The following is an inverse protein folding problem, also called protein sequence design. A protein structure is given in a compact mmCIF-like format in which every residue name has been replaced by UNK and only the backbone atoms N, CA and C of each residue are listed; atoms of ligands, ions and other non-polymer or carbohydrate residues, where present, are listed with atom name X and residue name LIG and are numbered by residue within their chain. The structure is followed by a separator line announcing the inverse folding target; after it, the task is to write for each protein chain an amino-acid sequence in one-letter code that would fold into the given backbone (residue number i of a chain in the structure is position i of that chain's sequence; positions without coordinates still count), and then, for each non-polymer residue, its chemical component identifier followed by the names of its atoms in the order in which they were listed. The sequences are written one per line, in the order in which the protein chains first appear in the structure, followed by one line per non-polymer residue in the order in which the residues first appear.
data_IF_318279037510
#
_entry.id   IF_318279037510
#
_cell.length_a   1.000
_cell.length_b   1.000
_cell.length_c   1.000
_cell.angle_alpha   90.00
_cell.angle_beta   90.00
_cell.angle_gamma   90.00
#
_symmetry.space_group_name_H-M   'P 1'
#
loop_
_entity.id
_entity.type
_entity.pdbx_description
1 polymer ?
#
# COMPACT_ATOMS: atom_id res chain seq x y z
N UNK A 1 4.86 -15.26 3.40
CA UNK A 1 3.85 -15.02 2.15
C UNK A 1 4.29 -13.70 2.19
N UNK A 2 4.50 -13.41 1.65
CA UNK A 2 5.15 -11.34 1.41
C UNK A 2 4.24 -10.81 0.54
N UNK A 3 4.41 -9.52 0.55
CA UNK A 3 3.12 -8.37 0.16
C UNK A 3 4.06 -7.75 -0.47
N UNK A 4 3.77 -7.04 -1.76
CA UNK A 4 3.95 -5.50 -2.20
C UNK A 4 2.80 -4.88 -2.41
N UNK A 5 3.40 -3.15 -1.94
CA UNK A 5 2.15 -1.92 -2.56
C UNK A 5 2.59 -1.40 -3.44
N UNK A 6 1.63 -0.93 -4.08
CA UNK A 6 1.75 -0.62 -4.92
C UNK A 6 0.68 1.28 -4.76
N UNK A 7 0.80 2.42 -5.53
CA UNK A 7 0.86 3.54 -5.26
C UNK A 7 0.36 4.37 -6.79
N UNK A 8 -0.53 4.40 -6.88
CA UNK A 8 -0.42 5.38 -8.42
C UNK A 8 -1.12 6.51 -8.68
N UNK A 9 -0.46 7.26 -8.83
CA UNK A 9 -0.82 9.12 -9.60
C UNK A 9 -1.53 8.80 -10.64
N UNK A 10 -2.74 9.36 -10.88
CA UNK A 10 -3.42 8.99 -11.99
C UNK A 10 -3.16 10.13 -13.11
N UNK A 11 -2.65 11.45 -12.50
CA UNK A 11 -2.40 12.71 -13.66
C UNK A 11 -1.24 12.99 -13.98
N UNK A 12 -0.12 12.01 -13.59
CA UNK A 12 0.86 11.77 -14.59
C UNK A 12 1.46 10.37 -14.83
N UNK A 13 0.26 9.65 -14.50
CA UNK A 13 0.72 8.35 -14.60
C UNK A 13 2.21 7.41 -14.00
N UNK A 14 2.40 8.18 -12.46
CA UNK A 14 3.66 8.03 -12.03
C UNK A 14 3.34 7.06 -10.54
N UNK A 15 4.00 5.50 -10.30
CA UNK A 15 3.85 4.69 -9.72
C UNK A 15 4.91 4.41 -8.57
N UNK A 16 4.72 4.54 -7.62
CA UNK A 16 5.55 3.80 -6.43
C UNK A 16 5.31 2.74 -6.25
N UNK A 17 6.16 2.04 -5.96
CA UNK A 17 6.12 0.66 -5.46
C UNK A 17 6.84 0.38 -4.52
N UNK A 18 6.78 -0.61 -3.26
CA UNK A 18 6.82 -0.51 -2.04
C UNK A 18 6.85 -1.41 -1.16
N UNK A 19 7.84 -2.21 -0.76
CA UNK A 19 7.45 -3.21 0.21
C UNK A 19 8.47 -3.54 1.58
N UNK A 20 8.07 -4.81 2.46
CA UNK A 20 9.20 -4.75 3.50
C UNK A 20 9.11 -6.06 3.68
N UNK A 21 9.96 -7.10 3.97
CA UNK A 21 10.00 -8.32 4.41
C UNK A 21 11.59 -8.54 5.09
N UNK A 22 11.37 -9.05 6.29
CA UNK A 22 12.66 -9.48 6.95
C UNK A 22 13.97 -7.91 6.86
N UNK A 23 14.73 -8.41 6.55
CA UNK A 23 16.05 -7.26 6.08
C UNK A 23 15.65 -6.55 5.06
N UNK A 24 15.13 -7.22 4.20
CA UNK A 24 14.66 -6.71 2.53
C UNK A 24 13.54 -5.69 2.71
N UNK A 25 14.15 -4.35 2.16
CA UNK A 25 12.93 -3.43 2.02
C UNK A 25 13.35 -2.78 1.02
N UNK A 26 12.07 -2.27 0.15
CA UNK A 26 12.21 -1.72 -1.34
C UNK A 26 11.05 -0.20 -1.56
N UNK A 27 11.79 0.51 -2.15
CA UNK A 27 11.17 1.72 -2.63
C UNK A 27 11.37 1.84 -4.12
N UNK A 28 10.80 2.02 -4.92
CA UNK A 28 11.15 2.06 -6.36
C UNK A 28 9.70 3.29 -7.11
N UNK A 29 10.29 4.33 -7.87
CA UNK A 29 9.50 4.89 -8.64
C UNK A 29 9.67 4.68 -10.46
N UNK A 30 8.38 4.85 -10.58
CA UNK A 30 8.54 3.90 -12.12
C UNK A 30 7.47 4.90 -12.75
N UNK A 31 7.36 4.66 -14.19
CA UNK A 31 6.57 4.87 -15.43
C UNK A 31 5.55 4.43 -15.05
N UNK A 32 4.11 4.51 -15.07
CA UNK A 32 2.83 3.27 -15.47
C UNK A 32 2.67 3.26 -17.17
N UNK A 33 2.97 2.11 -17.59
CA UNK A 33 2.44 2.16 -19.67
C UNK A 33 0.77 3.07 -19.63
N UNK A 34 0.11 2.60 -18.56
CA UNK A 34 -1.16 2.86 -18.72
C UNK A 34 -1.90 3.98 -17.19
N UNK A 35 -2.23 5.16 -17.74
CA UNK A 35 -2.48 6.19 -16.77
C UNK A 35 -3.41 5.32 -15.26
N UNK A 36 -4.76 4.88 -16.17
CA UNK A 36 -5.60 4.26 -15.10
C UNK A 36 -5.62 2.52 -15.05
N UNK A 37 -4.44 1.85 -14.89
CA UNK A 37 -4.24 0.72 -14.47
C UNK A 37 -3.03 0.07 -14.09
N UNK A 38 -3.61 -0.77 -13.19
CA UNK A 38 -2.28 -1.48 -12.32
C UNK A 38 -1.77 -2.73 -13.22
N UNK A 39 -0.49 -3.07 -13.08
CA UNK A 39 0.03 -4.40 -13.59
C UNK A 39 -0.54 -5.17 -13.31
N UNK A 40 -1.47 -6.33 -14.26
CA UNK A 40 -2.13 -7.46 -13.99
C UNK A 40 -0.94 -8.44 -14.00
N UNK A 41 -0.36 -9.13 -13.23
CA UNK A 41 0.54 -10.32 -13.01
C UNK A 41 -0.23 -11.71 -13.99
N UNK A 42 0.69 -12.29 -14.30
CA UNK A 42 0.54 -13.61 -15.12
C UNK A 42 -0.40 -14.48 -14.11
N UNK A 43 -1.81 -15.33 -14.05
CA UNK A 43 -2.16 -16.29 -13.12
C UNK A 43 -0.97 -17.33 -13.00
N UNK A 44 0.07 -17.85 -13.41
CA UNK A 44 0.66 -19.13 -13.07
C UNK A 44 1.64 -18.30 -11.68
N UNK A 45 1.81 -17.06 -11.89
CA UNK A 45 2.89 -16.75 -10.91
C UNK A 45 2.14 -16.71 -9.44
N UNK A 46 0.82 -17.33 -9.24
CA UNK A 46 0.51 -17.14 -7.90
C UNK A 46 0.30 -15.79 -7.47
N UNK A 47 0.34 -14.60 -7.75
CA UNK A 47 0.28 -13.45 -7.15
C UNK A 47 -1.15 -12.79 -7.26
N UNK A 48 -1.78 -12.61 -5.73
CA UNK A 48 -2.97 -11.92 -5.84
C UNK A 48 -3.00 -11.10 -5.55
N UNK A 49 -4.14 -9.99 -5.94
CA UNK A 49 -4.50 -8.80 -6.17
C UNK A 49 -5.57 -8.47 -4.84
N UNK A 50 -5.27 -7.23 -4.53
CA UNK A 50 -6.64 -6.53 -3.89
C UNK A 50 -7.13 -5.75 -5.07
N UNK A 51 -8.64 -5.31 -4.70
CA UNK A 51 -9.60 -5.02 -6.05
C UNK A 51 -8.36 -3.37 -6.92
N UNK A 52 -8.98 -3.37 -8.04
CA UNK A 52 -7.94 -2.72 -8.62
C UNK A 52 -8.10 -1.57 -9.81
N UNK A 53 -9.67 -1.83 -10.06
CA UNK A 53 -10.23 -0.73 -10.91
C UNK A 53 -9.90 1.13 -10.74
N UNK A 54 -9.18 1.43 -11.31
CA UNK A 54 -9.41 2.90 -11.26
C UNK A 54 -10.36 3.59 -12.30
N UNK A 55 -11.22 4.29 -11.60
CA UNK A 55 -12.75 4.79 -12.27
C UNK A 55 -12.49 6.21 -12.26
N UNK A 56 -11.70 6.76 -11.20
CA UNK A 56 -11.57 8.67 -10.78
C UNK A 56 -10.19 9.28 -10.32
N UNK A 57 -9.81 10.02 -11.08
CA UNK A 57 -8.38 10.82 -11.16
C UNK A 57 -8.20 10.99 -9.48
N UNK A 58 -6.92 10.13 -9.25
CA UNK A 58 -6.00 11.07 -7.77
C UNK A 58 -5.17 9.58 -7.46
N UNK A 59 -5.15 9.29 -6.24
CA UNK A 59 -3.98 8.51 -5.86
C UNK A 59 -4.57 7.31 -5.60
N UNK A 60 -4.39 5.88 -5.87
CA UNK A 60 -5.03 4.80 -5.61
C UNK A 60 -3.57 3.60 -4.87
N UNK A 61 -3.77 2.76 -4.22
CA UNK A 61 -3.35 1.81 -3.46
C UNK A 61 -3.32 0.23 -4.20
N UNK A 62 -3.03 -0.48 -4.27
CA UNK A 62 -3.36 -1.73 -4.68
C UNK A 62 -2.20 -2.77 -3.85
N UNK A 63 -2.53 -3.79 -3.04
CA UNK A 63 -1.63 -4.73 -2.67
C UNK A 63 -1.66 -5.76 -3.40
N UNK A 64 -0.23 -6.21 -3.91
CA UNK A 64 0.17 -7.92 -4.44
C UNK A 64 0.56 -8.52 -3.35
N UNK A 65 -0.02 -9.94 -3.16
CA UNK A 65 0.43 -10.76 -1.99
C UNK A 65 0.59 -12.15 -2.68
N UNK A 66 1.52 -12.93 -2.61
CA UNK A 66 2.07 -14.20 -2.83
C UNK A 66 1.98 -14.97 -1.68
N UNK A 67 1.61 -16.52 -1.62
CA UNK A 67 2.17 -17.66 -1.30
C UNK A 67 3.34 -18.53 -1.71
N UNK A 68 3.53 -17.61 -2.71
CA UNK A 68 4.87 -18.62 -3.41
C UNK A 68 5.87 -18.24 -3.70
N UNK A 69 5.68 -16.98 -3.56
CA UNK A 69 6.81 -15.77 -4.13
C UNK A 69 7.33 -14.74 -3.38
N UNK A 70 8.25 -14.49 -2.70
CA UNK A 70 9.17 -13.43 -1.63
C UNK A 70 8.89 -12.57 -2.56
N UNK A 71 9.01 -11.54 -1.90
CA UNK A 71 9.17 -9.90 -1.70
C UNK A 71 9.62 -9.53 -3.26
N UNK A 72 10.74 -9.74 -3.31
CA UNK A 72 11.37 -9.65 -4.95
C UNK A 72 10.93 -10.28 -5.76
N UNK A 73 10.70 -10.97 -6.10
CA UNK A 73 10.13 -11.83 -7.08
C UNK A 73 8.96 -11.53 -7.90
N UNK A 74 8.27 -10.60 -6.17
CA UNK A 74 6.89 -10.09 -6.61
C UNK A 74 7.20 -8.64 -8.00
N UNK A 75 8.16 -7.76 -6.53
CA UNK A 75 8.48 -6.56 -7.51
C UNK A 75 8.88 -7.09 -8.69
N UNK A 76 9.64 -7.52 -9.12
CA UNK A 76 10.33 -8.15 -10.93
C UNK A 76 9.33 -7.76 -11.33
N UNK A 77 7.80 -8.96 -10.92
CA UNK A 77 6.91 -8.79 -11.80
C UNK A 77 6.03 -7.80 -11.68
N UNK A 78 6.22 -6.80 -11.06
CA UNK A 78 5.69 -5.87 -11.05
C UNK A 78 5.86 -4.73 -11.98
N UNK A 79 7.64 -4.63 -11.61
CA UNK A 79 8.28 -3.67 -12.36
C UNK A 79 8.59 -3.88 -13.91
N UNK A 80 8.06 -5.25 -14.17
CA UNK A 80 8.53 -5.73 -16.17
C UNK A 80 7.93 -4.96 -16.63
N UNK A 81 8.90 -4.49 -17.79
CA UNK A 81 9.22 -3.64 -18.31
C UNK A 81 8.78 -1.99 -18.47
N UNK A 82 8.87 -1.38 -17.13
CA UNK A 82 8.13 -0.11 -16.53
C UNK A 82 10.08 0.45 -16.52
N UNK A 83 9.88 1.43 -17.18
CA UNK A 83 11.15 2.73 -16.79
C UNK A 83 11.06 2.89 -15.61
N UNK A 84 12.16 2.66 -14.79
CA UNK A 84 12.25 3.50 -13.00
C UNK A 84 12.84 4.86 -13.62
N UNK A 85 12.18 6.04 -12.60
CA UNK A 85 12.06 7.39 -12.43
C UNK A 85 13.12 7.43 -11.41
N UNK A 86 14.37 7.91 -12.36
CA UNK A 86 15.44 8.63 -11.27
C UNK A 86 15.23 10.17 -11.06
N UNK A 87 14.42 10.11 -10.26
CA UNK A 87 15.23 11.70 -9.41
C UNK A 87 14.29 12.64 -10.30
N UNK A 88 13.60 12.61 -11.27
CA UNK A 88 12.74 13.63 -12.52
C UNK A 88 11.34 14.08 -11.39
N UNK A 89 12.00 15.29 -11.28
CA UNK A 89 10.76 16.11 -10.47
C UNK A 89 9.67 16.46 -12.18
N UNK A 90 8.96 16.29 -11.77
CA UNK A 90 7.61 16.32 -12.72
C UNK A 90 8.11 17.14 -14.36
N UNK A 91 7.24 17.14 -15.49
CA UNK A 91 8.28 17.62 -16.45
C UNK A 91 7.64 19.19 -16.69
N UNK A 92 8.59 19.68 -16.52
CA UNK A 92 8.83 20.83 -16.20
C UNK A 92 9.03 21.87 -17.68
N UNK A 93 8.46 22.54 -17.77
CA UNK A 93 8.57 23.68 -19.14
C UNK A 93 9.97 24.51 -19.08
N UNK A 94 10.33 25.00 -20.24
CA UNK A 94 11.77 25.82 -20.45
C UNK A 94 11.75 26.91 -19.49
N UNK A 95 10.34 27.91 -19.10
CA UNK A 95 10.42 28.66 -18.76
C UNK A 95 10.87 28.45 -17.09
N UNK A 96 9.95 27.35 -16.76
CA UNK A 96 10.75 27.13 -15.11
C UNK A 96 11.89 26.74 -15.15
N UNK A 97 12.61 25.74 -16.13
CA UNK A 97 14.11 25.47 -16.14
C UNK A 97 14.70 27.03 -16.14
N UNK A 98 14.56 27.77 -17.19
CA UNK A 98 15.37 29.27 -16.95
C UNK A 98 15.22 29.94 -15.73
N UNK A 99 14.26 30.19 -14.78
CA UNK A 99 13.84 30.54 -13.67
C UNK A 99 14.71 29.90 -12.74
N UNK A 100 14.73 28.97 -12.53
CA UNK A 100 15.08 28.06 -11.19
C UNK A 100 16.77 28.30 -11.53
N UNK A 101 17.40 28.21 -12.94
CA UNK A 101 18.71 28.46 -13.03
C UNK A 101 19.53 30.01 -12.91
N UNK A 102 18.18 30.92 -13.03
CA UNK A 102 18.59 32.48 -12.63
C UNK A 102 18.51 32.44 -11.36
N UNK A 103 17.79 31.38 -10.92
CA UNK A 103 17.92 31.55 -9.13
C UNK A 103 19.24 31.12 -8.67
N UNK A 104 19.73 29.65 -8.96
CA UNK A 104 20.84 28.70 -9.12
C UNK A 104 22.22 29.74 -8.99
N UNK A 105 22.29 30.71 -10.38
CA UNK A 105 23.52 31.44 -10.43
C UNK A 105 22.88 32.76 -9.58
N UNK A 106 21.95 33.70 -9.02
CA UNK A 106 22.02 34.36 -8.15
C UNK A 106 22.29 34.06 -6.81
N UNK A 107 21.81 32.42 -6.13
CA UNK A 107 22.57 32.07 -4.89
C UNK A 107 23.99 32.07 -4.96
N UNK A 108 24.59 31.45 -6.23
CA UNK A 108 26.55 31.33 -6.32
C UNK A 108 26.84 32.67 -6.26
N UNK A 109 26.18 33.63 -6.56
CA UNK A 109 26.91 34.92 -6.96
C UNK A 109 27.60 35.30 -5.73
N UNK A 110 28.69 35.34 -5.44
CA UNK A 110 29.95 35.85 -4.55
C UNK A 110 29.76 34.78 -3.54
N UNK A 111 29.81 33.49 -3.95
CA UNK A 111 29.77 32.22 -2.65
C UNK A 111 31.07 31.70 -3.50
N UNK A 112 32.21 31.96 -2.07
CA UNK A 112 33.22 31.18 -2.08
C UNK A 112 33.09 29.73 -1.25
N UNK A 113 34.18 28.41 -1.40
CA UNK A 113 33.73 27.32 -0.34
C UNK A 113 33.94 28.16 1.23
N UNK A 114 34.22 28.71 1.22
CA UNK A 114 34.50 29.47 2.57
C UNK A 114 33.41 29.98 3.39
N UNK A 115 32.64 30.80 2.20
CA UNK A 115 31.69 31.27 2.12
C UNK A 115 30.20 30.81 2.94
N UNK A 116 29.53 31.85 4.17
CA UNK A 116 28.87 31.37 4.92
C UNK A 116 27.21 31.02 4.30
N UNK A 117 26.50 30.04 4.86
CA UNK A 117 25.32 29.95 4.70
C UNK A 117 24.44 31.25 4.21
N UNK A 118 24.22 31.64 2.95
CA UNK A 118 23.04 32.64 2.82
C UNK A 118 22.25 32.91 3.50
N UNK A 119 21.15 33.91 4.02
CA UNK A 119 19.82 33.74 4.31
C UNK A 119 18.75 33.72 3.29
N UNK A 120 17.35 32.18 3.68
CA UNK A 120 16.92 31.99 2.61
C UNK A 120 15.81 33.34 2.71
N UNK A 121 15.39 33.86 3.09
CA UNK A 121 14.61 35.38 3.51
C UNK A 121 15.59 36.36 3.04
N UNK A 122 16.48 36.19 2.09
CA UNK A 122 17.34 37.28 1.17
C UNK A 122 17.23 36.88 0.08
N UNK A 123 17.43 35.44 -0.14
CA UNK A 123 17.03 34.82 -1.67
C UNK A 123 15.92 34.73 -2.28
N UNK A 124 15.23 34.51 -1.57
CA UNK A 124 13.38 34.24 -1.67
C UNK A 124 12.55 36.10 -2.39
N UNK A 125 12.53 35.80 -3.22
CA UNK A 125 11.75 37.50 -4.13
C UNK A 125 11.26 37.24 -5.45
N UNK A 126 11.81 37.89 -6.56
CA UNK A 126 11.40 38.08 -7.85
C UNK A 126 12.25 36.64 -8.36
N UNK A 127 13.73 36.82 -8.02
CA UNK A 127 14.46 36.26 -8.63
C UNK A 127 14.10 34.27 -8.23
N UNK A 128 14.19 34.09 -7.22
CA UNK A 128 14.36 32.72 -6.83
C UNK A 128 12.69 32.28 -6.04
N UNK A 129 11.42 31.48 -6.11
CA UNK A 129 10.73 31.04 -5.78
C UNK A 129 11.08 29.81 -4.62
N UNK A 130 10.04 29.77 -3.74
CA UNK A 130 10.39 28.56 -2.81
C UNK A 130 11.06 26.90 -3.46
N UNK A 131 9.74 27.30 -4.60
CA UNK A 131 10.00 25.65 -5.30
C UNK A 131 11.10 25.67 -6.15
N UNK A 132 12.35 26.79 -6.82
CA UNK A 132 13.09 26.55 -7.13
C UNK A 132 14.41 26.08 -6.34
N UNK A 133 14.48 27.13 -5.05
CA UNK A 133 15.33 26.38 -4.01
C UNK A 133 14.94 24.98 -3.35
N UNK A 134 13.74 24.54 -3.05
CA UNK A 134 13.71 23.21 -2.82
C UNK A 134 14.50 22.14 -4.02
N UNK A 135 13.77 22.78 -5.29
CA UNK A 135 14.17 21.12 -6.02
C UNK A 135 15.78 21.57 -6.44
N UNK A 136 16.80 22.56 -6.30
CA UNK A 136 17.97 22.72 -6.08
C UNK A 136 18.77 21.76 -5.78
N UNK A 137 17.86 21.97 -4.21
CA UNK A 137 18.67 21.35 -3.15
C UNK A 137 18.59 19.72 -3.05
N UNK A 138 17.00 19.12 -3.80
CA UNK A 138 17.16 18.20 -4.02
C UNK A 138 18.31 16.91 -4.99
N UNK A 139 18.16 18.26 -6.20
CA UNK A 139 19.45 17.70 -7.09
C UNK A 139 21.39 18.26 -6.68
N UNK A 140 20.80 18.62 -5.41
CA UNK A 140 22.17 18.74 -4.56
C UNK A 140 23.03 19.33 -5.58
N UNK A 141 22.82 20.67 -5.72
CA UNK A 141 23.19 21.94 -6.47
C UNK A 141 23.91 22.56 -5.26
N UNK A 142 23.10 22.71 -4.01
CA UNK A 142 22.63 23.57 -2.85
C UNK A 142 22.55 22.56 -1.42
N UNK A 143 23.37 23.05 -0.48
CA UNK A 143 23.35 22.68 0.17
C UNK A 143 22.25 23.55 1.43
N UNK A 144 21.61 22.61 2.45
CA UNK A 144 20.67 23.92 2.99
C UNK A 144 20.86 23.14 4.71
N UNK A 145 21.27 24.57 5.35
CA UNK A 145 21.30 24.81 6.32
C UNK A 145 20.17 25.05 7.59
N UNK A 146 19.93 25.26 8.96
CA UNK A 146 19.51 26.00 9.06
C UNK A 146 18.24 25.54 10.10
N UNK A 147 16.90 26.02 11.03
CA UNK A 147 16.08 25.36 11.38
C UNK A 147 14.90 24.95 10.80
N UNK A 148 14.76 25.31 9.51
CA UNK A 148 13.98 24.64 8.73
C UNK A 148 14.28 24.34 7.81
N UNK A 149 15.54 23.73 7.59
CA UNK A 149 15.87 22.91 6.56
C UNK A 149 15.06 21.45 6.34
N UNK A 150 14.40 20.84 6.87
CA UNK A 150 13.93 19.72 7.51
C UNK A 150 13.35 19.33 5.44
N UNK A 151 13.35 20.10 4.67
CA UNK A 151 12.83 19.71 3.35
C UNK A 151 13.93 19.21 2.24
N UNK A 152 15.01 19.35 2.63
CA UNK A 152 16.38 19.05 2.11
C UNK A 152 16.79 17.97 2.21
N UNK A 153 17.31 17.00 1.45
CA UNK A 153 18.12 16.14 1.48
C UNK A 153 19.49 16.36 2.74
N UNK A 154 19.62 15.33 3.54
CA UNK A 154 21.08 15.40 4.26
C UNK A 154 22.36 16.10 3.63
N UNK A 155 23.03 17.27 4.38
CA UNK A 155 24.20 17.80 3.17
C UNK A 155 25.12 16.86 3.51
N UNK A 156 25.37 17.06 2.37
CA UNK A 156 27.11 16.22 1.35
C UNK A 156 27.90 17.47 1.04
N UNK A 157 28.69 17.98 1.50
CA UNK A 157 29.70 19.32 1.55
C UNK A 157 29.66 19.69 0.49
N UNK A 158 28.51 20.54 0.19
CA UNK A 158 28.16 20.92 -0.77
C UNK A 158 29.37 22.54 -0.59
N UNK A 159 29.37 22.93 -2.09
CA UNK A 159 30.16 24.47 -1.65
C UNK A 159 29.22 25.43 -1.82
N UNK A 160 28.01 25.37 -2.51
CA UNK A 160 26.83 26.65 -2.21
C UNK A 160 26.04 26.30 -1.07
N UNK A 161 25.52 26.97 0.03
CA UNK A 161 24.99 26.40 1.65
C UNK A 161 24.10 28.14 1.33
N UNK A 162 22.48 27.22 1.42
CA UNK A 162 21.82 28.49 2.38
C UNK A 162 21.41 28.05 3.27
N UNK A 163 20.78 29.01 4.64
CA UNK A 163 20.42 28.81 5.59
C UNK A 163 19.13 29.09 5.46
N UNK A 164 18.11 27.90 6.13
CA UNK A 164 16.65 28.22 5.78
C UNK A 164 16.08 28.94 7.43
N UNK A 165 16.47 30.31 7.43
CA UNK A 165 16.12 30.71 8.55
C UNK A 165 14.97 31.09 8.62
N UNK A 166 13.87 30.55 7.62
CA UNK A 166 12.35 31.26 7.51
C UNK A 166 11.29 29.78 6.87
N UNK A 167 10.10 29.83 7.55
CA UNK A 167 9.61 28.29 7.36
C UNK A 167 9.13 28.43 6.06
N UNK A 168 8.39 27.36 5.20
CA UNK A 168 8.30 27.70 4.05
C UNK A 168 6.99 26.98 4.24
N UNK A 169 5.83 27.16 3.20
CA UNK A 169 4.44 26.67 3.18
C UNK A 169 4.48 25.21 2.46
N UNK A 170 4.03 24.05 3.25
CA UNK A 170 4.12 23.56 2.69
C UNK A 170 2.95 23.05 1.34
N UNK A 171 1.81 23.42 1.22
CA UNK A 171 0.89 23.80 0.00
C UNK A 171 1.60 24.31 -0.98
N UNK A 172 2.73 24.48 -1.26
CA UNK A 172 3.45 24.94 -2.36
C UNK A 172 4.40 24.12 -3.08
N UNK A 173 4.14 22.75 -2.45
CA UNK A 173 5.25 21.52 -3.51
C UNK A 173 4.40 20.07 -3.27
N UNK A 174 3.17 20.18 -2.84
CA UNK A 174 2.22 19.18 -2.94
C UNK A 174 1.95 18.93 -4.51
N UNK A 175 2.80 18.29 -5.22
CA UNK A 175 1.55 18.05 -6.34
C UNK A 175 0.35 17.50 -6.27
N UNK A 176 -0.40 18.69 -7.07
CA UNK A 176 -2.14 18.43 -6.98
C UNK A 176 -2.54 19.26 -4.78
N UNK A 177 -1.17 19.87 -4.39
CA UNK A 177 -1.50 20.56 -3.05
C UNK A 177 -2.41 20.11 -1.74
N UNK A 178 -2.23 18.60 -1.48
CA UNK A 178 -3.30 18.08 -0.93
C UNK A 178 -1.89 16.96 -0.38
N UNK A 179 -2.33 16.85 1.22
CA UNK A 179 -1.92 15.91 1.86
C UNK A 179 -3.01 14.68 1.66
N UNK A 180 -2.39 13.22 1.74
CA UNK A 180 -3.24 12.39 1.44
C UNK A 180 -3.01 11.51 2.83
N UNK A 181 -4.19 10.94 3.39
CA UNK A 181 -5.00 9.85 4.26
C UNK A 181 -5.65 8.71 3.85
N UNK A 182 -5.18 7.93 4.76
CA UNK A 182 -6.14 6.42 4.51
C UNK A 182 -7.36 6.59 5.60
N UNK A 183 -8.51 6.11 5.14
CA UNK A 183 -9.72 5.99 5.66
C UNK A 183 -9.51 5.81 7.56
N UNK A 184 -8.61 6.04 7.67
CA UNK A 184 -8.25 5.06 9.55
C UNK A 184 -8.30 6.27 10.32
N UNK A 185 -9.26 6.56 11.71
CA UNK A 185 -9.53 7.79 12.65
C UNK A 185 -8.40 7.53 13.28
N UNK A 186 -7.15 6.54 12.99
CA UNK A 186 -6.17 6.45 13.81
C UNK A 186 -4.64 7.06 13.33
N UNK A 187 -4.98 7.59 12.37
CA UNK A 187 -4.09 8.87 11.39
C UNK A 187 -4.01 10.57 11.28
N UNK A 188 -4.61 10.82 12.53
CA UNK A 188 -4.65 12.61 12.42
C UNK A 188 -3.35 13.10 12.27
N UNK A 189 -2.04 12.38 12.64
CA UNK A 189 -1.29 13.13 12.90
C UNK A 189 -0.26 12.95 11.68
N UNK A 190 -0.66 11.78 11.17
CA UNK A 190 0.18 11.44 9.74
C UNK A 190 -0.42 11.66 7.62
N UNK A 191 0.19 12.13 6.92
CA UNK A 191 -0.30 11.83 5.85
C UNK A 191 0.90 11.47 4.68
N UNK A 192 0.69 10.82 3.69
CA UNK A 192 1.58 10.83 2.87
C UNK A 192 1.38 11.74 1.59
N UNK A 193 2.39 12.18 0.96
CA UNK A 193 2.08 13.30 -0.29
C UNK A 193 3.07 13.14 -1.60
N UNK A 194 2.94 13.87 -2.60
CA UNK A 194 3.56 13.46 -3.98
C UNK A 194 4.17 14.72 -3.35
N UNK A 195 5.86 14.77 -3.17
CA UNK A 195 6.80 15.81 -3.07
C UNK A 195 7.81 15.82 -3.84
N UNK A 196 8.38 16.62 -4.82
CA UNK A 196 8.99 16.48 -6.00
C UNK A 196 9.00 14.89 -6.17
N UNK A 197 7.74 14.91 -6.99
CA UNK A 197 7.62 13.76 -7.32
C UNK A 197 7.51 12.42 -6.82
N UNK A 198 8.10 12.31 -5.17
CA UNK A 198 8.45 11.19 -4.85
C UNK A 198 7.27 10.77 -3.68
N UNK A 199 6.56 9.82 -3.14
CA UNK A 199 6.17 9.82 -2.09
C UNK A 199 6.64 9.38 -0.48
N UNK A 200 6.35 11.11 0.25
CA UNK A 200 6.60 10.96 1.28
C UNK A 200 5.66 10.96 2.08
N UNK A 201 6.09 10.94 3.55
CA UNK A 201 5.47 10.74 4.81
C UNK A 201 5.69 11.45 5.91
N UNK A 202 4.67 12.18 6.28
CA UNK A 202 5.03 13.44 6.82
C UNK A 202 4.30 12.98 8.43
N UNK A 203 4.75 13.68 9.45
CA UNK A 203 4.12 14.16 10.63
C UNK A 203 3.77 15.57 11.19
N UNK A 204 2.68 15.49 11.69
CA UNK A 204 2.21 16.86 12.34
C UNK A 204 2.69 16.70 13.79
N UNK A 205 3.75 18.22 13.89
CA UNK A 205 3.91 17.99 15.32
C UNK A 205 3.72 19.72 16.03
N UNK A 206 2.70 20.05 15.49
CA UNK A 206 1.61 21.31 16.40
C UNK A 206 1.63 22.22 15.65
N UNK A 207 1.19 23.49 16.06
CA UNK A 207 0.27 24.55 15.20
C UNK A 207 1.24 26.01 15.74
N UNK A 208 1.55 26.64 14.91
CA UNK A 208 2.08 28.03 15.31
C UNK A 208 0.99 28.93 15.99
N UNK A 209 1.35 30.23 15.89
CA UNK A 209 0.60 31.30 16.66
C UNK A 209 -0.88 31.64 16.22
N UNK A 210 -0.85 31.33 14.38
CA UNK A 210 -2.35 31.56 13.51
C UNK A 210 -2.94 30.16 13.65
N UNK A 211 -2.79 29.26 14.61
CA UNK A 211 -3.06 28.16 14.04
C UNK A 211 -2.97 26.96 12.91
N UNK A 212 -1.56 27.43 12.27
CA UNK A 212 -1.50 26.74 11.42
C UNK A 212 -0.42 25.55 11.35
N UNK A 213 -0.71 24.60 10.72
CA UNK A 213 -0.19 23.23 11.27
C UNK A 213 1.60 23.56 10.57
N UNK A 214 2.26 22.92 11.71
CA UNK A 214 3.79 22.55 11.65
C UNK A 214 3.79 20.89 11.36
N UNK A 215 4.38 20.64 9.73
CA UNK A 215 4.90 19.14 9.53
C UNK A 215 6.64 19.41 9.53
N UNK A 216 6.84 17.53 9.87
CA UNK A 216 8.17 17.33 9.57
C UNK A 216 7.72 16.06 8.18
N UNK A 217 8.76 15.89 7.51
CA UNK A 217 8.96 14.65 7.17
C UNK A 217 9.41 13.35 7.61
N UNK A 218 8.93 12.14 7.87
CA UNK A 218 9.29 11.37 8.33
C UNK A 218 10.42 10.28 7.70
N UNK A 219 9.56 10.15 6.48
CA UNK A 219 10.84 9.89 5.19
C UNK A 219 11.82 10.48 4.74
N UNK A 220 12.64 9.52 4.39
CA UNK A 220 14.53 10.25 4.18
C UNK A 220 14.14 11.31 3.14
N UNK A 221 14.63 11.99 2.22
CA UNK A 221 14.47 13.21 1.04
C UNK A 221 15.61 13.40 0.38
N UNK A 222 16.11 12.85 -0.83
CA UNK A 222 17.48 12.27 -1.43
C UNK A 222 17.73 10.56 -1.46
N UNK A 223 17.38 10.00 -0.47
CA UNK A 223 17.69 8.74 -0.11
C UNK A 223 16.55 8.00 -0.07
N UNK A 224 15.36 8.23 -1.49
CA UNK A 224 14.05 7.17 -0.65
C UNK A 224 14.16 6.01 -0.94
N UNK A 225 15.37 5.56 -1.37
CA UNK A 225 15.39 4.26 -1.62
C UNK A 225 15.15 3.08 -0.32
N UNK A 226 15.77 3.96 1.04
CA UNK A 226 15.14 3.67 2.44
C UNK A 226 13.93 3.84 2.85
N UNK A 227 12.97 4.33 2.00
CA UNK A 227 11.48 4.78 2.88
C UNK A 227 10.32 3.46 2.63
N UNK A 228 11.16 2.55 1.92
CA UNK A 228 9.78 1.24 1.86
C UNK A 228 9.29 0.72 2.86
N UNK A 229 10.35 0.22 4.15
CA UNK A 229 9.67 -0.40 5.09
C UNK A 229 8.48 0.84 5.61
N UNK A 230 8.74 1.88 6.27
CA UNK A 230 8.51 3.21 6.41
C UNK A 230 6.39 3.75 5.77
N UNK A 231 6.57 3.57 4.75
CA UNK A 231 5.70 3.60 3.71
C UNK A 231 4.78 2.33 3.64
N UNK A 232 5.28 1.13 3.50
CA UNK A 232 4.45 -0.09 3.75
C UNK A 232 4.13 -0.17 4.69
N UNK A 233 4.76 0.13 5.70
CA UNK A 233 4.07 0.04 6.80
C UNK A 233 2.71 1.04 7.72
N UNK A 234 3.09 2.28 6.86
CA UNK A 234 1.95 3.65 7.15
C UNK A 234 0.21 2.94 5.83
N UNK A 235 0.74 2.20 4.68
CA UNK A 235 -0.16 1.62 4.31
C UNK A 235 -1.30 0.46 5.06
N UNK A 236 -0.38 -0.21 5.23
CA UNK A 236 -0.75 -1.71 5.96
C UNK A 236 -1.87 -0.75 7.22
N UNK A 237 -1.15 0.42 7.82
CA UNK A 237 -1.69 0.51 9.23
C UNK A 237 -3.20 1.72 8.87
N UNK A 238 -3.21 1.84 7.51
CA UNK A 238 -4.09 3.49 7.22
C UNK A 238 -4.96 2.82 6.17
N UNK A 239 -4.56 2.28 5.39
CA UNK A 239 -5.50 1.13 4.49
C UNK A 239 -5.97 0.63 5.04
N UNK A 240 -7.39 0.33 4.94
CA UNK A 240 -8.09 -0.70 6.01
C UNK A 240 -8.52 -2.25 4.73
N UNK A 241 -9.00 -1.56 3.40
CA UNK A 241 -9.42 -2.82 2.76
C UNK A 241 -8.00 -3.49 2.42
N UNK A 242 -6.85 -2.70 2.20
CA UNK A 242 -5.29 -3.35 2.00
C UNK A 242 -5.26 -4.17 3.05
N UNK A 243 -5.36 -3.76 4.34
CA UNK A 243 -4.96 -4.14 5.47
C UNK A 243 -5.32 -5.29 5.85
N UNK A 244 -6.99 -5.60 5.30
CA UNK A 244 -7.61 -6.86 5.63
C UNK A 244 -7.47 -7.81 4.39
N UNK A 245 -7.38 -7.15 2.85
CA UNK A 245 -6.55 -8.24 2.08
C UNK A 245 -5.37 -8.86 2.65
N UNK A 246 -4.41 -8.33 2.74
CA UNK A 246 -3.44 -8.75 3.64
C UNK A 246 -3.46 -10.07 4.81
N UNK A 247 -4.56 -9.95 5.52
CA UNK A 247 -5.06 -10.93 6.44
C UNK A 247 -5.92 -12.06 6.13
N UNK A 248 -6.43 -12.24 4.77
CA UNK A 248 -7.10 -12.64 3.69
C UNK A 248 -5.78 -13.80 3.46
N UNK A 249 -4.64 -12.65 2.89
CA UNK A 249 -3.81 -13.95 2.39
C UNK A 249 -3.34 -14.47 3.27
N UNK A 250 -3.29 -14.43 4.80
CA UNK A 250 -2.02 -14.93 5.44
C UNK A 250 -3.23 -16.20 6.18
N UNK A 251 -4.11 -15.69 6.07
CA UNK A 251 -5.21 -16.86 6.18
C UNK A 251 -5.33 -18.18 5.11
N UNK A 252 -5.26 -17.64 4.02
CA UNK A 252 -5.24 -18.65 2.80
C UNK A 252 -3.49 -19.42 3.04
N UNK A 253 -2.38 -18.47 3.47
CA UNK A 253 -1.12 -19.27 3.31
C UNK A 253 -1.66 -20.24 3.93
N UNK A 254 -2.15 -20.05 5.67
CA UNK A 254 -2.43 -21.30 6.02
C UNK A 254 -3.25 -22.61 5.98
N UNK A 255 -4.16 -22.15 5.31
CA UNK A 255 -5.75 -22.59 4.25
C UNK A 255 -4.12 -23.76 3.67
N UNK A 256 -3.48 -23.48 2.49
CA UNK A 256 -2.61 -24.00 1.86
C UNK A 256 -2.14 -24.90 2.25
N UNK A 257 -1.57 -24.59 3.16
CA UNK A 257 -0.45 -25.46 4.59
C UNK A 257 -1.27 -26.27 5.14
N UNK A 258 -2.45 -26.47 5.33
CA UNK A 258 -3.22 -27.15 6.28
C UNK A 258 -3.97 -28.61 4.92
N UNK A 259 -4.46 -27.73 3.88
CA UNK A 259 -4.82 -28.70 2.71
C UNK A 259 -3.48 -29.43 2.51
N UNK A 260 -2.05 -29.16 2.14
CA UNK A 260 -1.00 -29.82 2.00
C UNK A 260 -0.97 -31.02 2.88
N UNK A 261 -1.09 -30.69 4.39
CA UNK A 261 -0.91 -32.06 5.07
C UNK A 261 -2.44 -33.14 5.08
N UNK A 262 -3.25 -32.42 4.70
CA UNK A 262 -4.54 -33.60 4.60
C UNK A 262 -4.83 -34.64 3.51
N UNK A 263 -3.69 -34.17 2.64
CA UNK A 263 -3.53 -34.97 1.22
C UNK A 263 -2.29 -35.93 1.77
N UNK A 264 -1.52 -36.54 2.59
CA UNK A 264 -0.86 -37.15 3.82
C UNK A 264 -1.94 -38.26 4.59
N UNK A 265 -3.50 -37.85 4.91
CA UNK A 265 -4.16 -38.98 5.69
C UNK A 265 -5.74 -39.30 4.92
N UNK A 266 -5.27 -40.00 5.15
CA UNK A 266 -6.70 -40.83 4.20
C UNK A 266 -8.26 -39.75 3.59
N UNK A 267 -8.82 -38.91 2.88
CA UNK A 267 -10.09 -38.91 2.56
C UNK A 267 -10.90 -39.98 2.50
N UNK A 268 -12.03 -40.11 3.47
CA UNK A 268 -13.66 -40.36 3.88
C UNK A 268 -14.42 -39.83 2.93
N UNK A 269 -14.92 -40.58 2.02
CA UNK A 269 -16.11 -40.40 1.20
C UNK A 269 -16.75 -39.83 1.56
N UNK A 270 -17.24 -38.74 0.24
CA UNK A 270 -18.28 -37.79 0.73
C UNK A 270 -19.71 -38.41 0.73
N UNK A 271 -20.82 -38.11 1.54
CA UNK A 271 -21.74 -38.73 1.65
C UNK A 271 -22.84 -38.16 0.30
N UNK A 272 -24.20 -39.04 -0.22
CA UNK A 272 -24.31 -39.05 -1.46
C UNK A 272 -25.04 -37.61 -1.37
N UNK A 273 -25.88 -37.44 -2.49
CA UNK A 273 -26.45 -36.07 -3.00
C UNK A 273 -28.14 -35.96 -2.48
N UNK A 274 -28.70 -37.47 -2.06
CA UNK A 274 -29.94 -37.24 -1.78
C UNK A 274 -30.01 -37.26 -0.05
N UNK A 275 -29.40 -37.22 0.34
CA UNK A 275 -29.33 -36.24 1.77
C UNK A 275 -29.19 -34.87 2.00
N UNK A 276 -29.20 -34.06 0.94
CA UNK A 276 -28.99 -32.60 0.90
C UNK A 276 -30.36 -31.91 0.84
N UNK A 277 -31.07 -32.67 -0.12
CA UNK A 277 -32.34 -31.49 -1.05
C UNK A 277 -33.94 -31.92 -0.06
N UNK A 278 -33.29 -32.83 0.90
CA UNK A 278 -35.10 -32.37 1.05
C UNK A 278 -35.15 -31.44 2.57
N UNK A 279 -34.38 -30.81 3.17
CA UNK A 279 -34.32 -30.21 4.22
C UNK A 279 -34.40 -28.41 3.96
N UNK A 280 -34.46 -28.01 2.61
CA UNK A 280 -34.06 -26.76 2.39
C UNK A 280 -35.33 -25.85 2.85
N UNK A 281 -36.57 -25.96 2.70
CA UNK A 281 -37.72 -24.79 3.22
C UNK A 281 -37.35 -24.59 4.85
N UNK A 282 -37.52 -25.28 5.57
CA UNK A 282 -37.17 -24.91 7.03
C UNK A 282 -36.74 -24.32 7.56
N UNK A 283 -35.20 -24.49 6.93
CA UNK A 283 -34.22 -24.07 7.39
C UNK A 283 -34.07 -22.25 7.49
N UNK A 284 -34.85 -21.07 6.52
CA UNK A 284 -34.76 -20.44 6.26
C UNK A 284 -35.30 -19.51 7.79
N UNK A 285 -36.38 -19.90 8.26
CA UNK A 285 -37.34 -19.41 9.20
C UNK A 285 -36.37 -19.33 10.30
N UNK A 286 -35.68 -20.29 10.82
CA UNK A 286 -34.73 -20.63 12.14
C UNK A 286 -33.52 -19.37 12.35
N UNK A 287 -33.14 -19.07 11.28
CA UNK A 287 -31.76 -18.10 11.22
C UNK A 287 -32.59 -16.58 11.92
N UNK A 288 -33.56 -16.15 11.74
CA UNK A 288 -34.77 -15.69 12.66
C UNK A 288 -35.03 -15.53 14.01
N UNK A 289 -34.42 -16.67 14.42
CA UNK A 289 -35.08 -16.70 15.76
C UNK A 289 -34.01 -17.50 16.87
N UNK A 290 -33.38 -17.56 16.48
CA UNK A 290 -31.36 -17.41 17.25
C UNK A 290 -31.86 -18.49 18.51
N UNK A 291 -32.73 -19.34 18.52
CA UNK A 291 -32.45 -20.33 19.22
C UNK A 291 -31.85 -21.51 18.76
N UNK A 292 -30.68 -21.91 19.22
CA UNK A 292 -30.03 -23.15 18.53
C UNK A 292 -29.76 -24.22 19.90
N UNK A 293 -30.75 -25.39 19.33
CA UNK A 293 -30.85 -26.52 19.82
C UNK A 293 -29.79 -28.06 19.72
N UNK A 294 -29.14 -28.84 20.83
CA UNK A 294 -28.50 -29.69 20.63
C UNK A 294 -28.06 -30.58 19.53
N UNK A 295 -29.54 -30.82 18.62
CA UNK A 295 -30.08 -31.91 18.52
C UNK A 295 -30.22 -31.89 16.75
N UNK A 296 -29.31 -30.81 15.88
CA UNK A 296 -29.36 -30.65 14.44
C UNK A 296 -28.24 -31.09 13.67
N UNK A 297 -28.80 -31.77 12.50
CA UNK A 297 -28.06 -32.86 11.49
C UNK A 297 -27.28 -32.15 10.87
N UNK A 298 -25.99 -32.65 10.99
CA UNK A 298 -24.63 -33.42 10.21
C UNK A 298 -23.72 -31.71 9.24
N UNK A 299 -24.77 -31.47 9.01
CA UNK A 299 -24.70 -30.39 7.41
C UNK A 299 -23.56 -29.10 8.28
N UNK A 300 -23.69 -28.64 9.61
CA UNK A 300 -23.15 -27.77 9.82
C UNK A 300 -21.37 -27.95 9.87
N UNK A 301 -21.23 -29.15 9.34
CA UNK A 301 -19.77 -28.87 9.17
C UNK A 301 -19.20 -29.25 8.03
N UNK A 302 -19.35 -28.62 7.05
CA UNK A 302 -18.79 -28.04 5.74
C UNK A 302 -17.96 -27.01 5.45
N UNK A 303 -16.85 -26.98 5.06
CA UNK A 303 -16.71 -25.83 4.83
C UNK A 303 -16.42 -25.81 3.13
N UNK A 304 -17.16 -24.84 2.54
CA UNK A 304 -17.11 -24.43 0.98
C UNK A 304 -16.06 -23.90 0.44
N UNK A 305 -15.08 -23.92 -0.23
CA UNK A 305 -13.76 -23.25 -0.60
C UNK A 305 -14.05 -22.54 -1.42
N UNK A 306 -14.35 -21.81 -2.35
CA UNK A 306 -14.71 -21.00 -3.99
C UNK A 306 -12.71 -20.39 -4.08
N UNK A 307 -13.43 -20.15 -5.48
CA UNK A 307 -11.96 -19.79 -6.66
C UNK A 307 -10.92 -20.31 -6.70
N UNK A 308 -10.59 -21.52 -6.32
CA UNK A 308 -9.53 -21.82 -5.98
C UNK A 308 -8.53 -21.93 -7.50
N UNK A 309 -7.01 -21.38 -7.29
CA UNK A 309 -6.27 -21.08 -8.45
C UNK A 309 -5.97 -22.11 -9.05
N UNK A 310 -5.57 -22.19 -9.81
CA UNK A 310 -5.32 -23.41 -11.30
C UNK A 310 -3.42 -23.62 -10.44
N UNK A 311 -3.15 -23.34 -9.37
CA UNK A 311 -1.56 -23.93 -9.23
C UNK A 311 -2.11 -24.54 -7.95
N UNK A 312 -2.92 -24.40 -7.36
CA UNK A 312 -3.04 -25.06 -5.83
C UNK A 312 -3.80 -26.57 -6.83
N UNK A 313 -4.92 -26.59 -7.95
CA UNK A 313 -4.93 -27.68 -8.19
C UNK A 313 -3.85 -27.88 -9.17
N UNK A 314 -3.39 -27.85 -9.84
CA UNK A 314 -1.73 -29.11 -10.26
C UNK A 314 -1.55 -29.64 -9.41
N UNK A 315 -0.68 -29.06 -7.62
CA UNK A 315 -0.46 -30.04 -6.86
C UNK A 315 -1.39 -30.87 -6.20
N UNK A 316 -2.76 -30.76 -6.57
CA UNK A 316 -3.52 -31.93 -5.76
C UNK A 316 -4.15 -33.01 -7.18
N UNK A 317 -3.90 -32.34 -8.00
CA UNK A 317 -4.38 -33.17 -8.84
C UNK A 317 -3.74 -34.29 -9.44
N UNK A 318 -2.25 -34.03 -9.89
CA UNK A 318 -1.20 -34.54 -9.85
C UNK A 318 -0.81 -36.07 -9.13
N UNK A 319 -1.45 -35.75 -7.91
CA UNK A 319 -1.47 -37.07 -6.74
C UNK A 319 -2.50 -37.33 -6.95
N UNK A 320 -3.73 -37.30 -7.48
CA UNK A 320 -5.25 -37.79 -6.88
C UNK A 320 -5.47 -38.73 -8.54
N UNK A 321 -4.54 -38.35 -9.75
CA UNK A 321 -4.62 -38.84 -10.92
C UNK A 321 -4.83 -40.21 -10.88
N UNK A 322 -3.90 -40.97 -9.96
CA UNK A 322 -3.79 -42.49 -9.46
C UNK A 322 -5.28 -43.36 -8.85
N UNK A 323 -6.18 -42.09 -8.56
CA UNK A 323 -7.64 -43.28 -7.49
C UNK A 323 -8.29 -42.61 -8.35
N UNK A 324 -9.30 -41.66 -8.72
CA UNK A 324 -10.43 -41.13 -8.76
C UNK A 324 -11.35 -40.96 -10.35
N UNK A 325 -10.46 -41.79 -11.30
CA UNK A 325 -10.44 -41.91 -13.15
C UNK A 325 -11.50 -43.32 -12.48
N UNK A 326 -12.69 -43.41 -12.05
CA UNK A 326 -14.05 -44.59 -12.30
C UNK A 326 -15.05 -44.53 -11.31
N UNK A 327 -16.25 -43.60 -12.11
CA UNK A 327 -17.49 -42.87 -11.29
C UNK A 327 -17.83 -41.52 -11.72
N UNK A 328 -17.67 -40.86 -12.36
CA UNK A 328 -19.28 -40.58 -12.30
C UNK A 328 -19.23 -39.55 -13.33
N UNK A 329 -20.29 -40.25 -14.46
CA UNK A 329 -20.74 -40.13 -15.80
C UNK A 329 -21.58 -38.59 -16.24
N UNK A 330 -21.37 -37.63 -15.04
CA UNK A 330 -22.09 -36.13 -15.57
C UNK A 330 -20.75 -34.87 -15.22
N UNK A 331 -20.66 -34.86 -17.45
CA UNK A 331 -19.80 -33.54 -17.65
C UNK A 331 -20.43 -32.19 -17.02
N UNK A 332 -21.00 -32.09 -16.38
CA UNK A 332 -22.02 -30.47 -16.49
C UNK A 332 -21.45 -29.85 -14.44
N UNK A 333 -20.68 -30.89 -13.59
CA UNK A 333 -20.37 -30.06 -12.83
C UNK A 333 -18.85 -29.65 -12.60
N UNK A 334 -17.88 -30.44 -14.17
CA UNK A 334 -16.32 -29.36 -13.83
C UNK A 334 -16.01 -27.81 -14.03
N UNK A 335 -17.71 -26.95 -14.13
CA UNK A 335 -17.10 -25.79 -14.60
C UNK A 335 -17.10 -25.02 -12.97
N UNK A 336 -17.56 -25.44 -12.17
CA UNK A 336 -17.33 -24.22 -10.47
C UNK A 336 -16.67 -25.34 -9.92
N UNK A 337 -15.22 -24.58 -9.73
CA UNK A 337 -14.01 -25.35 -8.97
C UNK A 337 -13.78 -25.23 -7.67
N UNK A 338 -15.08 -25.57 -6.44
CA UNK A 338 -15.00 -25.91 -5.19
C UNK A 338 -14.63 -26.68 -4.41
N UNK A 339 -13.89 -26.67 -3.26
CA UNK A 339 -13.72 -28.00 -2.49
C UNK A 339 -14.44 -27.53 -1.51
N UNK A 340 -15.58 -29.25 -0.88
CA UNK A 340 -16.09 -29.01 0.18
C UNK A 340 -15.34 -29.89 1.18
N UNK A 341 -15.12 -29.22 2.33
CA UNK A 341 -14.35 -30.33 3.42
C UNK A 341 -14.94 -30.26 4.87
N UNK A 342 -14.57 -30.96 6.01
CA UNK A 342 -15.05 -31.05 7.29
C UNK A 342 -14.50 -29.41 7.27
N UNK A 343 -15.18 -28.91 8.58
CA UNK A 343 -14.86 -27.61 8.99
C UNK A 343 -14.21 -28.06 10.32
N UNK A 344 -14.45 -28.84 11.11
CA UNK A 344 -13.51 -29.03 12.31
C UNK A 344 -11.83 -28.58 12.08
N UNK A 345 -11.71 -29.08 10.93
CA UNK A 345 -10.26 -29.17 10.49
C UNK A 345 -9.60 -27.66 10.63
N UNK A 346 -10.71 -26.66 10.74
CA UNK A 346 -10.01 -24.99 11.11
C UNK A 346 -10.52 -25.61 12.23
N UNK A 347 -9.62 -24.44 12.95
CA UNK A 347 -9.81 -23.37 14.25
C UNK A 347 -10.39 -21.91 14.35
N UNK A 348 -11.21 -21.49 14.22
CA UNK A 348 -11.54 -20.08 13.83
C UNK A 348 -10.77 -18.90 14.58
N UNK A 349 -10.34 -19.50 16.05
CA UNK A 349 -9.13 -18.17 16.84
C UNK A 349 -8.30 -18.24 15.93
N UNK A 350 -7.18 -18.94 14.75
CA UNK A 350 -6.43 -19.03 14.01
C UNK A 350 -6.56 -18.14 12.64
N UNK A 351 -7.58 -17.53 12.62
CA UNK A 351 -7.69 -16.73 11.21
C UNK A 351 -7.33 -15.06 11.61
N UNK A 352 -6.64 -14.25 10.83
CA UNK A 352 -6.30 -13.35 10.76
C UNK A 352 -7.65 -12.10 10.52
N UNK A 353 -8.17 -12.44 9.59
CA UNK A 353 -8.77 -11.45 8.89
C UNK A 353 -10.81 -11.97 9.55
N UNK A 354 -10.66 -10.58 9.42
CA UNK A 354 -12.49 -10.41 10.18
C UNK A 354 -13.48 -11.10 9.03
N UNK A 355 -13.11 -10.55 8.12
CA UNK A 355 -14.09 -11.19 6.65
C UNK A 355 -13.62 -12.85 6.82
N UNK A 356 -12.66 -13.53 6.56
CA UNK A 356 -12.94 -15.26 6.44
C UNK A 356 -13.58 -15.37 7.49
N UNK A 357 -13.42 -14.69 8.72
CA UNK A 357 -14.01 -15.34 10.40
C UNK A 357 -15.17 -15.53 10.13
N UNK A 358 -15.68 -14.35 9.84
CA UNK A 358 -17.08 -14.10 9.65
C UNK A 358 -18.12 -14.83 8.62
N UNK A 359 -17.40 -15.24 7.81
CA UNK A 359 -17.64 -15.79 6.02
C UNK A 359 -17.97 -17.57 6.58
N UNK A 360 -16.84 -17.86 7.63
CA UNK A 360 -16.58 -19.26 8.23
C UNK A 360 -17.96 -19.12 8.86
N UNK A 361 -17.98 -18.17 9.63
CA UNK A 361 -19.33 -18.48 11.14
C UNK A 361 -20.53 -18.56 10.34
N UNK A 362 -20.70 -17.72 9.31
CA UNK A 362 -22.38 -17.93 8.58
C UNK A 362 -22.86 -18.98 7.81
N UNK A 363 -21.43 -19.62 7.12
CA UNK A 363 -22.44 -21.00 6.80
C UNK A 363 -20.84 -21.61 5.74
N UNK A 364 -19.85 -21.76 6.41
CA UNK A 364 -18.11 -22.31 6.00
C UNK A 364 -18.20 -22.00 4.49
N UNK A 365 -18.58 -20.68 4.30
CA UNK A 365 -17.70 -20.46 2.90
C UNK A 365 -16.76 -19.42 2.85
N UNK A 366 -15.74 -20.16 2.25
CA UNK A 366 -14.34 -19.14 2.06
C UNK A 366 -13.72 -18.94 0.80
N UNK A 367 -13.63 -18.18 0.40
CA UNK A 367 -13.53 -17.23 -0.96
C UNK A 367 -12.24 -17.17 -1.04
N UNK A 368 -11.33 -17.88 -2.10
CA UNK A 368 -9.72 -17.10 -1.87
C UNK A 368 -9.91 -16.10 -2.82
N UNK A 369 -9.15 -15.03 -2.48
CA UNK A 369 -8.63 -13.99 -3.48
C UNK A 369 -8.78 -14.25 -4.67
N UNK A 370 -8.99 -13.45 -5.70
CA UNK A 370 -8.99 -13.93 -6.99
C UNK A 370 -7.61 -13.23 -7.54
N UNK A 371 -7.16 -13.83 -8.78
CA UNK A 371 -4.91 -13.30 -9.10
C UNK A 371 -5.53 -11.99 -9.61
N UNK A 372 -6.79 -11.55 -10.20
CA UNK A 372 -6.35 -10.17 -10.56
C UNK A 372 -8.13 -9.47 -10.28
N UNK A 373 -8.16 -8.38 -9.78
CA UNK A 373 -9.55 -7.77 -9.57
C UNK A 373 -9.92 -6.51 -10.10
N UNK A 374 -9.84 -6.61 -11.36
CA UNK A 374 -9.98 -5.39 -11.82
C UNK A 374 -12.08 -4.89 -12.42
N UNK A 375 -12.90 -5.59 -11.62
CA UNK A 375 -13.82 -5.28 -11.71
C UNK A 375 -14.23 -4.53 -10.11
N UNK A 376 -13.50 -4.84 -9.39
CA UNK A 376 -13.98 -4.13 -8.08
C UNK A 376 -13.04 -2.40 -7.72
N UNK A 377 -13.30 -1.53 -7.25
CA UNK A 377 -12.75 -0.59 -7.08
C UNK A 377 -11.21 -0.56 -6.53
N UNK A 378 -10.11 0.34 -6.99
CA UNK A 378 -9.03 0.16 -5.79
C UNK A 378 -9.18 1.37 -5.04
N UNK A 379 -8.46 0.82 -3.97
CA UNK A 379 -8.86 1.99 -2.75
C UNK A 379 -8.04 3.57 -3.15
N UNK A 380 -8.86 4.50 -2.88
CA UNK A 380 -8.03 6.08 -2.71
C UNK A 380 -7.76 6.40 -1.82
N UNK A 381 -6.51 6.86 -1.79
CA UNK A 381 -6.41 8.15 -0.36
C UNK A 381 -7.41 8.99 -0.43
N UNK A 382 -7.33 9.67 0.63
CA UNK A 382 -8.53 10.81 0.69
C UNK A 382 -7.28 12.06 0.59
N UNK A 383 -7.91 12.75 0.22
CA UNK A 383 -6.83 14.02 -0.26
C UNK A 383 -7.62 15.31 0.86
N UNK A 384 -6.52 15.60 1.98
CA UNK A 384 -7.08 16.46 2.77
C UNK A 384 -6.28 17.92 2.46
N UNK A 385 -6.93 19.38 2.77
CA UNK A 385 -6.84 20.33 2.32
C UNK A 385 -5.87 20.93 3.40
N UNK A 386 -5.13 21.37 3.40
CA UNK A 386 -4.02 21.77 4.08
C UNK A 386 -3.26 23.24 4.36
N UNK A 387 -3.50 23.63 5.30
CA UNK A 387 -2.47 24.72 5.40
C UNK A 387 -1.28 24.90 6.56
N UNK A 388 -0.30 25.19 6.54
CA UNK A 388 0.84 24.52 7.03
C UNK A 388 1.30 25.05 6.62
N UNK A 389 3.32 24.60 7.72
CA UNK A 389 4.27 24.83 7.44
C UNK A 389 5.57 23.50 7.40
N UNK A 390 6.47 23.57 6.49
CA UNK A 390 7.48 22.39 6.71
C UNK A 390 8.64 22.98 7.81
N UNK A 391 8.41 22.39 8.71
CA UNK A 391 9.86 22.53 9.87
C UNK A 391 10.05 21.88 11.18
N UNK A 392 10.95 21.66 11.69
CA UNK A 392 11.04 21.46 12.74
C UNK A 392 10.88 22.02 14.27
N UNK A 393 9.98 21.67 15.09
CA UNK A 393 9.31 21.96 16.03
C UNK A 393 10.84 22.09 17.04
N UNK A 394 11.77 23.15 17.44
CA UNK A 394 12.76 23.45 18.48
C UNK A 394 12.22 22.58 19.67
N UNK A 395 13.33 21.88 20.21
CA UNK A 395 12.72 21.67 21.48
C UNK A 395 12.50 22.73 22.57
N UNK A 396 13.08 24.37 22.27
CA UNK A 396 12.88 24.88 23.20
C UNK A 396 11.55 25.42 23.68
N UNK A 397 10.54 25.01 23.01
CA UNK A 397 9.41 25.81 23.02
C UNK A 397 8.60 24.29 23.69
N UNK A 398 8.88 23.05 24.51
CA UNK A 398 8.26 21.95 24.84
C UNK A 398 8.66 22.66 26.35
N UNK A 399 8.86 23.54 26.96
CA UNK A 399 9.46 23.83 28.67
C UNK A 399 8.81 25.57 28.76
N UNK A 400 7.23 25.57 28.44
CA UNK A 400 6.36 26.62 29.39
C UNK A 400 4.94 26.83 28.45
N UNK A 401 3.73 26.07 28.94
CA UNK A 401 2.45 26.37 29.57
C UNK A 401 2.08 25.24 30.38
N UNK A 402 1.42 25.53 30.96
CA UNK A 402 0.92 26.22 32.33
C UNK A 402 0.46 25.40 33.00
N UNK A 403 1.32 25.40 34.58
CA UNK A 403 0.58 25.70 35.63
C UNK A 403 -0.36 26.59 35.67
N UNK A 404 -1.32 27.27 35.84
CA UNK A 404 -2.56 27.61 36.47
C UNK A 404 -3.36 26.63 37.42
#
# INVERSE_FOLDING_TARGET
MSCAYVVLLTSVARMVVTGSEDAYSHYGLYENLNVNEFPVPPPQLGIHMSPSKVSTHGTHIVAYCSILNDLKQIMDTIIQGRLELTQKPEDRDEAYLTAENTCARSIAKGTSPDSPAKPMSQILGSDCKPEHLINLAFKGLIGVEGKYACFAPRMRDQVIKINADTPIKLENFLSGGHLLTGNSARSNDQAVAWFLGNLHLFKKVGFNTDGKQWWIPITSIGDENDNGHILSKFIQSNAPDIHEFTKVMKDFQMLSVKLEKMKTTQFLSLPSQQDMEENSPHYNQIFREGKIDNNYPKLFFYLKITNIPAYIEMKALQRNTNRAAINTNRPEFLLTKDIVTNRDIFVMEKFHSMKWASSFLRGGLIEIPPQSNPKEAAMRLVEIGVSGFLGQKSKDQLGKKRRI
#
